data_IF_259402869279
#
_entry.id   IF_259402869279
#
_cell.length_a   1.000
_cell.length_b   1.000
_cell.length_c   1.000
_cell.angle_alpha   90.00
_cell.angle_beta   90.00
_cell.angle_gamma   90.00
#
_symmetry.space_group_name_H-M   'P 1'
#
loop_
_entity.id
_entity.type
_entity.pdbx_description
1 polymer ?
#
# COMPACT_ATOMS: atom_id res chain seq x y z
N UNK A 1 -26.25 5.67 1.93
CA UNK A 1 -25.15 5.85 2.24
C UNK A 1 -24.15 5.98 0.65
N UNK A 2 -23.27 7.23 0.86
CA UNK A 2 -23.07 8.15 -0.24
C UNK A 2 -22.00 7.16 -1.29
N UNK A 3 -21.98 5.92 -2.02
CA UNK A 3 -21.59 5.44 -3.07
C UNK A 3 -20.27 5.85 -3.67
N UNK A 4 -19.20 6.31 -2.49
CA UNK A 4 -17.80 6.86 -3.63
C UNK A 4 -17.05 5.76 -4.66
N UNK A 5 -16.82 5.99 -5.39
CA UNK A 5 -16.51 5.42 -6.41
C UNK A 5 -14.93 4.83 -6.22
N UNK A 6 -14.64 3.61 -5.84
CA UNK A 6 -13.34 2.72 -5.34
C UNK A 6 -12.97 2.72 -3.78
N UNK A 7 -14.14 3.58 -3.11
CA UNK A 7 -13.89 3.57 -2.09
C UNK A 7 -14.28 1.80 -1.06
N UNK A 8 -14.93 0.99 -2.04
CA UNK A 8 -14.59 -0.39 -1.51
C UNK A 8 -13.15 -1.21 -1.74
N UNK A 9 -12.64 -0.91 -2.84
CA UNK A 9 -11.44 -1.29 -3.04
C UNK A 9 -9.95 -0.73 -2.29
N UNK A 10 -10.79 0.46 -1.67
CA UNK A 10 -9.25 1.08 -0.69
C UNK A 10 -9.66 0.07 0.98
N UNK A 11 -11.51 0.19 1.45
CA UNK A 11 -11.33 -0.85 2.31
C UNK A 11 -10.88 -1.96 2.05
N UNK A 12 -10.89 -2.48 1.37
CA UNK A 12 -10.55 -4.05 1.01
C UNK A 12 -8.54 -4.16 1.41
N UNK A 13 -8.03 -3.20 0.22
CA UNK A 13 -6.90 -3.12 0.30
C UNK A 13 -5.90 -2.99 1.87
N UNK A 14 -6.52 -1.81 2.78
CA UNK A 14 -6.61 -2.14 3.96
C UNK A 14 -6.49 -3.26 4.87
N UNK A 15 -7.58 -3.66 4.79
CA UNK A 15 -7.87 -5.22 5.34
C UNK A 15 -6.76 -6.23 4.74
N UNK A 16 -6.45 -5.92 3.70
CA UNK A 16 -5.45 -6.88 3.34
C UNK A 16 -4.12 -6.62 4.54
N UNK A 17 -3.57 -5.34 4.05
CA UNK A 17 -2.43 -5.09 4.95
C UNK A 17 -2.73 -5.40 6.62
N UNK A 18 -3.89 -5.03 7.16
CA UNK A 18 -4.19 -5.10 8.55
C UNK A 18 -4.09 -6.76 8.54
N UNK A 19 -4.23 -7.44 7.79
CA UNK A 19 -4.33 -9.05 7.64
C UNK A 19 -3.00 -9.08 8.05
N UNK A 20 -2.21 -9.22 7.33
CA UNK A 20 -0.60 -9.65 6.88
C UNK A 20 0.29 -8.56 8.53
N UNK A 21 -0.13 -7.74 8.41
CA UNK A 21 0.62 -6.98 9.97
C UNK A 21 0.32 -7.30 11.01
N UNK A 22 -0.86 -7.71 11.61
CA UNK A 22 -1.24 -7.78 12.79
C UNK A 22 -2.23 -9.60 13.05
N UNK A 23 -2.10 -10.19 11.29
CA UNK A 23 -2.64 -11.50 12.09
C UNK A 23 -1.38 -12.55 11.60
N UNK A 24 -0.15 -11.91 10.60
CA UNK A 24 0.50 -12.74 10.20
C UNK A 24 0.19 -13.64 9.15
N UNK A 25 -0.79 -12.95 8.42
CA UNK A 25 -1.73 -13.57 6.79
C UNK A 25 -0.97 -13.41 5.94
N UNK A 26 -0.99 -14.39 5.17
CA UNK A 26 -0.28 -14.34 3.87
C UNK A 26 -1.07 -13.41 2.91
N UNK A 27 -0.18 -12.92 2.14
CA UNK A 27 -1.26 -12.01 1.11
C UNK A 27 -2.45 -12.63 0.10
N UNK A 28 -1.99 -13.83 -0.43
CA UNK A 28 -2.93 -14.59 -0.36
C UNK A 28 -4.18 -14.65 0.40
N UNK A 29 -4.31 -15.73 1.20
CA UNK A 29 -5.16 -16.03 2.51
C UNK A 29 -5.95 -14.20 3.04
N UNK A 30 -5.58 -12.99 3.22
CA UNK A 30 -5.80 -12.19 3.20
C UNK A 30 -6.64 -11.20 2.01
N UNK A 31 -6.03 -11.54 0.67
CA UNK A 31 -6.98 -11.06 -0.66
C UNK A 31 -7.96 -12.25 -0.89
N UNK A 32 -8.15 -13.28 -0.24
CA UNK A 32 -9.18 -13.69 -0.35
C UNK A 32 -10.45 -13.56 0.16
N UNK A 33 -9.89 -13.20 1.55
CA UNK A 33 -11.43 -12.84 2.77
C UNK A 33 -11.59 -11.31 2.39
N UNK A 34 -10.72 -10.40 2.04
CA UNK A 34 -11.11 -8.66 1.78
C UNK A 34 -12.09 -8.82 0.44
N UNK A 35 -11.62 -9.66 -0.39
CA UNK A 35 -11.70 -9.49 -1.89
C UNK A 35 -13.74 -9.47 -2.09
N UNK A 36 -13.84 -10.77 -0.53
CA UNK A 36 -15.44 -11.25 -0.92
C UNK A 36 -16.36 -10.59 -1.26
N UNK A 37 -16.34 -9.28 -0.60
CA UNK A 37 -17.30 -7.90 -0.55
C UNK A 37 -17.51 -7.29 -1.46
N UNK A 38 -16.43 -7.44 -2.65
CA UNK A 38 -15.75 -6.22 -3.43
C UNK A 38 -16.50 -6.88 -4.68
N UNK A 39 -17.68 -6.04 -5.13
CA UNK A 39 -18.18 -5.73 -6.35
C UNK A 39 -17.28 -5.42 -7.52
N UNK A 40 -17.07 -6.42 -8.74
CA UNK A 40 -16.48 -6.26 -9.64
C UNK A 40 -15.08 -6.35 -10.28
N UNK A 41 -14.35 -6.69 -10.92
CA UNK A 41 -13.02 -6.65 -11.45
C UNK A 41 -12.01 -5.98 -11.23
N UNK A 42 -12.41 -4.52 -11.92
CA UNK A 42 -11.94 -3.60 -11.49
C UNK A 42 -11.30 -3.22 -10.16
N UNK A 43 -12.28 -3.03 -9.35
CA UNK A 43 -12.07 -2.82 -7.80
C UNK A 43 -11.27 -3.98 -7.00
N UNK A 44 -11.50 -5.59 -7.75
CA UNK A 44 -10.62 -6.08 -6.98
C UNK A 44 -9.37 -6.00 -7.57
N UNK A 45 -9.16 -5.41 -8.51
CA UNK A 45 -8.19 -5.59 -9.20
C UNK A 45 -6.97 -4.01 -8.96
N UNK A 46 -7.85 -3.48 -8.45
CA UNK A 46 -7.63 -2.11 -7.81
C UNK A 46 -7.12 -1.82 -6.29
N UNK A 47 -7.82 -2.79 -5.75
CA UNK A 47 -7.38 -3.49 -4.05
C UNK A 47 -5.86 -4.21 -4.54
N UNK A 48 -6.55 -5.23 -4.81
CA UNK A 48 -4.62 -5.67 -5.07
C UNK A 48 -3.43 -4.95 -5.47
N UNK A 49 -3.76 -4.36 -6.54
CA UNK A 49 -2.85 -3.34 -6.77
C UNK A 49 -2.08 -2.34 -5.44
N UNK A 50 -3.14 -1.61 -5.06
CA UNK A 50 -2.95 -0.59 -3.97
C UNK A 50 -2.30 -1.42 -2.66
N UNK A 51 -2.41 -3.07 -1.95
CA UNK A 51 -1.89 -3.59 -1.07
C UNK A 51 -0.47 -4.07 -1.90
N UNK A 52 -0.72 -4.42 -2.95
CA UNK A 52 0.69 -4.94 -3.39
C UNK A 52 1.70 -3.99 -3.20
N UNK A 53 1.57 -2.95 -4.08
CA UNK A 53 3.02 -1.57 -4.11
C UNK A 53 2.83 -1.21 -2.29
N UNK A 54 1.89 -0.84 -2.02
CA UNK A 54 1.67 -1.24 -0.42
C UNK A 54 2.98 -1.68 0.48
N UNK A 55 2.84 -2.82 0.67
CA UNK A 55 3.98 -3.55 0.59
C UNK A 55 5.15 -3.78 0.27
N UNK A 56 4.96 -3.74 -0.79
CA UNK A 56 6.64 -3.62 -1.84
C UNK A 56 7.68 -2.16 -1.32
N UNK A 57 6.76 -1.12 -0.92
CA UNK A 57 7.37 0.19 -0.44
C UNK A 57 7.59 0.10 0.58
N UNK A 58 6.87 -0.38 1.18
CA UNK A 58 6.75 -0.35 3.00
C UNK A 58 7.49 -0.01 3.66
N UNK A 59 8.97 0.32 3.70
CA UNK A 59 10.01 0.52 3.86
C UNK A 59 9.83 2.21 3.76
N UNK A 60 9.64 2.59 2.37
CA UNK A 60 10.26 3.55 1.92
C UNK A 60 8.55 5.01 2.14
N UNK A 61 7.90 3.98 1.92
CA UNK A 61 6.73 4.93 3.04
C UNK A 61 6.60 5.14 3.86
N UNK A 62 7.11 4.00 4.92
CA UNK A 62 7.35 4.60 6.22
C UNK A 62 8.62 5.94 6.31
N UNK A 63 9.56 5.69 5.75
CA UNK A 63 10.35 6.65 5.72
C UNK A 63 9.63 8.37 5.58
N UNK A 64 9.09 8.53 4.32
CA UNK A 64 8.28 9.81 3.94
C UNK A 64 7.28 10.07 5.01
N UNK A 65 6.12 8.79 5.70
CA UNK A 65 5.69 9.05 6.83
C UNK A 65 6.50 9.84 8.05
N UNK A 66 7.15 9.53 8.31
CA UNK A 66 8.19 9.84 9.09
C UNK A 66 8.55 11.16 9.28
N UNK A 67 9.00 11.21 7.61
CA UNK A 67 9.70 12.83 7.77
C UNK A 67 8.92 13.51 7.94
N UNK A 68 7.33 13.56 7.56
CA UNK A 68 6.34 14.74 8.06
C UNK A 68 5.84 14.89 8.80
N UNK A 69 6.23 13.95 9.78
CA UNK A 69 5.63 13.78 11.43
C UNK A 69 6.23 14.11 12.56
N UNK A 70 5.62 15.18 13.60
CA UNK A 70 6.54 15.69 14.77
C UNK A 70 6.24 14.26 15.63
N UNK A 71 5.93 13.48 16.17
CA UNK A 71 6.16 12.33 16.59
C UNK A 71 6.16 10.71 15.36
N UNK A 72 6.69 9.95 15.71
CA UNK A 72 6.30 8.61 14.57
C UNK A 72 5.71 8.29 15.38
N UNK A 73 4.58 7.76 14.00
CA UNK A 73 3.26 7.00 14.91
C UNK A 73 3.26 5.83 14.94
N UNK A 74 3.03 5.12 15.70
CA UNK A 74 3.53 3.11 15.86
C UNK A 74 2.76 2.71 14.73
N UNK A 75 3.64 1.36 14.24
CA UNK A 75 3.64 0.60 12.96
C UNK A 75 1.95 0.22 12.63
N UNK A 76 1.68 0.05 14.03
CA UNK A 76 -0.20 -0.73 14.06
C UNK A 76 -1.30 0.47 13.87
N UNK A 77 -0.56 1.50 13.85
CA UNK A 77 -1.65 2.16 13.91
C UNK A 77 -1.95 2.93 12.59
N UNK A 78 -3.52 2.60 12.92
CA UNK A 78 -4.71 2.85 11.35
C UNK A 78 -4.80 4.14 10.91
N UNK A 79 -3.95 5.10 11.21
CA UNK A 79 -3.57 6.05 10.38
C UNK A 79 -2.48 5.51 9.38
N UNK A 80 -1.11 5.35 9.85
CA UNK A 80 -0.32 5.04 9.09
C UNK A 80 -0.36 3.96 8.28
N UNK A 81 -1.29 3.43 8.11
CA UNK A 81 -1.37 2.22 7.16
C UNK A 81 -2.49 2.52 6.52
N UNK A 82 -3.44 3.62 6.70
CA UNK A 82 -4.07 4.84 5.73
C UNK A 82 -3.43 5.21 4.98
N UNK A 83 -2.46 6.15 5.57
CA UNK A 83 -1.06 6.77 4.99
C UNK A 83 -0.50 6.35 4.06
N UNK A 84 0.32 4.75 4.00
CA UNK A 84 0.82 4.06 3.43
C UNK A 84 -0.19 3.62 1.96
N UNK A 85 -1.30 3.73 2.10
CA UNK A 85 -2.28 3.31 1.16
C UNK A 85 -2.09 4.76 0.21
N UNK A 86 -2.44 5.55 0.79
CA UNK A 86 -2.80 6.45 0.25
C UNK A 86 -1.21 7.48 -0.72
N UNK A 87 -0.47 7.35 -0.25
CA UNK A 87 1.55 7.20 -0.80
C UNK A 87 1.62 6.25 -2.11
N UNK A 88 1.08 5.24 -1.92
CA UNK A 88 1.13 4.04 -2.26
C UNK A 88 0.27 4.16 -3.98
N UNK A 89 -0.45 4.88 -3.86
CA UNK A 89 -1.40 5.64 -4.80
C UNK A 89 -1.12 6.30 -5.34
N UNK A 90 -0.84 7.35 -4.76
CA UNK A 90 0.11 8.53 -5.67
C UNK A 90 1.45 8.12 -6.41
N UNK A 91 2.44 7.66 -6.10
CA UNK A 91 3.91 7.20 -6.15
C UNK A 91 3.58 6.17 -7.53
N UNK A 92 2.94 5.33 -7.12
CA UNK A 92 3.03 4.23 -7.58
C UNK A 92 1.76 3.51 -8.46
N UNK A 93 0.44 4.66 -8.84
CA UNK A 93 -0.69 3.88 -9.09
C UNK A 93 -0.96 5.34 -10.37
N UNK A 94 -0.12 6.30 -10.13
CA UNK A 94 -1.18 7.78 -10.59
C UNK A 94 -2.04 8.41 -10.28
N UNK A 95 -2.52 8.05 -9.15
CA UNK A 95 -4.17 8.26 -9.03
C UNK A 95 -3.90 9.62 -8.25
N UNK A 96 -5.07 10.31 -9.28
CA UNK A 96 -4.94 11.91 -8.17
C UNK A 96 -5.12 12.09 -7.03
N UNK A 97 -4.39 13.31 -6.53
CA UNK A 97 -4.63 13.47 -4.79
C UNK A 97 -5.85 13.68 -4.45
N UNK A 98 -6.23 14.68 -5.16
CA UNK A 98 -8.03 14.70 -4.75
C UNK A 98 -8.56 13.43 -4.60
N UNK A 99 -8.20 12.30 -5.47
CA UNK A 99 -9.60 11.30 -5.67
C UNK A 99 -9.28 10.34 -4.33
N UNK A 100 -7.74 10.32 -3.90
CA UNK A 100 -6.45 9.75 -3.38
C UNK A 100 -7.53 10.12 -2.07
N UNK A 101 -7.87 11.65 -1.46
CA UNK A 101 -7.77 12.37 -0.32
C UNK A 101 -9.56 11.99 0.24
N UNK A 102 -10.17 11.97 -0.82
CA UNK A 102 -11.61 11.74 -0.82
C UNK A 102 -12.29 10.54 -1.08
N UNK A 103 -11.02 9.38 -1.07
CA UNK A 103 -11.65 8.10 -0.27
C UNK A 103 -10.46 7.77 0.80
N UNK A 104 -9.35 8.02 0.61
CA UNK A 104 -9.01 7.66 1.85
C UNK A 104 -8.82 8.15 3.01
N UNK A 105 -9.72 9.26 2.97
CA UNK A 105 -9.94 10.07 4.70
C UNK A 105 -11.34 9.33 5.00
N UNK A 106 -12.11 8.64 4.38
CA UNK A 106 -13.10 8.05 4.81
C UNK A 106 -12.87 6.35 5.12
N UNK A 107 -11.56 6.19 5.53
CA UNK A 107 -10.92 5.18 5.92
C UNK A 107 -10.99 5.44 7.80
N UNK A 108 -11.03 6.55 7.91
CA UNK A 108 -10.78 7.52 9.38
C UNK A 108 -11.95 8.08 9.55
N UNK A 109 -11.74 8.42 10.70
CA UNK A 109 -12.75 9.29 11.54
C UNK A 109 -11.70 10.56 12.33
N UNK A 110 -12.36 11.64 12.79
CA UNK A 110 -11.60 12.52 14.25
C UNK A 110 -10.34 12.65 13.84
N UNK A 111 -9.51 13.20 14.95
CA UNK A 111 -8.09 13.31 15.11
C UNK A 111 -7.65 12.53 13.73
N UNK A 112 -7.40 11.14 13.77
CA UNK A 112 -6.78 10.60 13.07
C UNK A 112 -6.83 10.95 11.33
N UNK A 113 -8.04 10.95 11.09
CA UNK A 113 -8.90 11.68 9.83
C UNK A 113 -7.64 13.17 9.72
N UNK A 114 -8.06 14.46 10.57
CA UNK A 114 -7.38 15.37 10.45
C UNK A 114 -5.39 15.29 10.35
N UNK A 115 -5.12 14.36 10.80
CA UNK A 115 -3.64 13.75 10.63
C UNK A 115 -3.42 13.27 9.44
N UNK A 116 -4.00 12.71 8.88
CA UNK A 116 -3.62 11.79 8.20
C UNK A 116 -3.67 12.79 6.61
N UNK A 117 -5.33 13.96 6.58
CA UNK A 117 -4.97 14.79 5.31
C UNK A 117 -3.91 15.66 5.80
N UNK A 118 -3.34 16.51 6.77
CA UNK A 118 -2.39 17.20 7.07
C UNK A 118 -0.66 16.90 6.62
N UNK A 119 -0.86 15.44 6.55
CA UNK A 119 0.41 14.62 6.61
C UNK A 119 0.38 14.40 5.16
N UNK A 120 -0.41 14.04 4.79
CA UNK A 120 -0.64 13.39 2.86
C UNK A 120 -0.58 14.63 2.32
N UNK A 121 -1.41 16.08 2.66
CA UNK A 121 -1.10 16.95 2.11
C UNK A 121 0.29 18.09 1.75
N UNK A 122 1.12 17.84 3.44
CA UNK A 122 2.44 18.39 3.25
C UNK A 122 3.24 17.66 2.12
N UNK A 123 3.53 16.47 2.30
CA UNK A 123 4.32 15.03 1.33
C UNK A 123 3.74 15.33 0.29
N UNK A 124 2.63 15.78 -0.32
CA UNK A 124 1.98 15.91 -1.93
C UNK A 124 2.81 16.97 -2.54
N UNK A 125 3.12 18.36 -1.73
CA UNK A 125 3.65 19.26 -1.99
C UNK A 125 5.08 19.80 -2.11
N UNK A 126 5.36 18.73 -1.88
CA UNK A 126 7.66 18.08 -1.69
C UNK A 126 7.19 17.24 -3.28
N UNK A 127 8.70 17.47 -3.65
CA UNK A 127 8.89 16.87 -4.68
C UNK A 127 9.47 15.43 -4.22
N UNK A 128 8.73 14.59 -4.24
CA UNK A 128 8.58 13.24 -3.39
C UNK A 128 9.22 12.52 -4.83
N UNK A 129 9.80 10.92 -4.40
CA UNK A 129 10.44 10.46 -5.50
C UNK A 129 10.73 9.18 -4.56
N UNK A 130 10.55 8.03 -4.87
CA UNK A 130 11.15 6.60 -4.58
C UNK A 130 12.27 6.67 -5.07
N UNK A 131 13.19 5.40 -4.60
CA UNK A 131 13.95 5.20 -4.76
C UNK A 131 14.37 4.55 -5.94
N UNK A 132 15.41 3.90 -6.92
CA UNK A 132 14.93 2.77 -8.25
C UNK A 132 14.70 1.65 -7.90
N UNK A 133 14.72 0.88 -6.82
CA UNK A 133 14.37 -0.02 -6.14
C UNK A 133 13.77 -0.05 -4.99
N UNK A 134 13.01 -0.78 -4.32
CA UNK A 134 12.35 -0.60 -2.99
C UNK A 134 13.73 -0.89 -1.60
N UNK A 135 13.71 -0.45 -0.86
CA UNK A 135 14.93 -0.50 0.26
C UNK A 135 13.78 -1.83 1.35
N UNK A 136 14.78 -2.94 1.55
CA UNK A 136 14.26 -4.29 2.33
C UNK A 136 14.76 -3.32 3.78
N UNK A 137 13.94 -4.61 4.85
CA UNK A 137 13.90 -4.40 5.52
C UNK A 137 15.78 -4.66 6.15
N UNK A 138 16.39 -4.33 7.15
CA UNK A 138 17.55 -5.09 7.56
C UNK A 138 17.53 -6.37 8.22
N UNK A 139 16.58 -6.52 8.31
CA UNK A 139 16.91 -8.36 8.78
C UNK A 139 16.63 -9.06 7.13
N UNK A 140 16.33 -8.34 6.23
CA UNK A 140 15.87 -8.93 4.67
C UNK A 140 16.96 -8.95 4.28
N UNK A 141 17.49 -7.80 4.14
CA UNK A 141 19.16 -7.11 3.88
C UNK A 141 20.61 -8.47 4.89
N UNK A 142 20.30 -8.66 5.74
CA UNK A 142 21.29 -9.36 6.62
C UNK A 142 21.06 -10.81 5.80
N UNK A 143 19.75 -11.35 5.64
CA UNK A 143 19.23 -12.74 5.78
C UNK A 143 20.06 -13.26 4.23
N UNK A 144 19.96 -12.26 3.09
CA UNK A 144 20.14 -12.66 1.60
C UNK A 144 21.52 -12.16 1.25
N UNK A 145 22.27 -11.03 2.45
CA UNK A 145 23.62 -10.75 2.09
C UNK A 145 23.42 -10.16 0.95
N UNK A 146 24.63 -10.55 -0.47
CA UNK A 146 25.03 -9.67 -1.13
C UNK A 146 23.82 -9.77 -2.69
N UNK A 147 23.16 -10.60 -2.44
CA UNK A 147 21.99 -10.95 -3.26
C UNK A 147 20.77 -9.91 -2.92
N UNK A 148 20.42 -9.37 -1.45
CA UNK A 148 20.14 -8.30 -1.34
C UNK A 148 19.31 -7.36 -2.64
N UNK A 149 20.26 -6.35 -3.07
CA UNK A 149 19.75 -5.18 -4.37
C UNK A 149 19.56 -6.02 -5.31
N UNK A 150 20.03 -7.36 -5.91
CA UNK A 150 19.70 -7.90 -7.42
C UNK A 150 18.14 -8.13 -6.90
N UNK A 151 17.44 -8.88 -5.98
CA UNK A 151 16.16 -9.34 -5.18
C UNK A 151 15.42 -7.44 -5.44
N UNK A 152 15.99 -6.74 -4.87
CA UNK A 152 14.52 -6.31 -4.83
C UNK A 152 14.91 -5.28 -5.87
N UNK A 153 15.51 -5.04 -6.98
CA UNK A 153 15.70 -4.61 -8.39
C UNK A 153 14.26 -5.63 -9.04
N UNK A 154 14.89 -6.93 -8.80
CA UNK A 154 13.57 -8.16 -9.14
C UNK A 154 11.99 -7.65 -8.86
N UNK A 155 12.03 -7.04 -7.70
CA UNK A 155 10.72 -6.41 -7.32
C UNK A 155 9.40 -5.82 -7.94
N UNK A 156 10.49 -5.02 -8.66
CA UNK A 156 9.89 -3.69 -9.53
C UNK A 156 9.38 -4.51 -10.67
N UNK A 157 10.01 -5.25 -10.93
CA UNK A 157 9.77 -6.13 -12.63
C UNK A 157 8.72 -7.29 -12.56
N UNK A 158 7.61 -6.90 -13.42
CA UNK A 158 6.47 -7.73 -13.68
C UNK A 158 7.11 -8.89 -13.59
N UNK A 159 6.85 -9.95 -13.23
CA UNK A 159 6.84 -11.65 -14.05
C UNK A 159 6.37 -11.94 -15.12
N UNK A 160 7.41 -12.80 -15.61
CA UNK A 160 6.34 -13.35 -16.93
C UNK A 160 5.36 -13.93 -17.03
N UNK A 161 4.90 -13.92 -17.92
CA UNK A 161 3.31 -14.38 -17.82
C UNK A 161 3.86 -16.09 -18.04
N UNK A 162 3.61 -17.30 -16.77
CA UNK A 162 3.82 -18.47 -17.71
C UNK A 162 2.49 -19.30 -17.41
N UNK A 163 2.31 -19.75 -19.05
CA UNK A 163 1.15 -20.14 -19.26
C UNK A 163 1.24 -21.83 -19.69
N UNK A 164 0.11 -22.34 -18.31
CA UNK A 164 0.29 -23.95 -18.64
C UNK A 164 -1.05 -24.39 -19.59
N UNK A 165 -0.33 -24.88 -20.64
CA UNK A 165 -1.27 -25.28 -21.75
C UNK A 165 -1.49 -26.91 -21.15
N UNK A 166 -2.90 -26.94 -21.15
CA UNK A 166 -3.39 -28.33 -21.21
C UNK A 166 -3.54 -29.05 -22.65
N UNK A 167 -2.68 -30.22 -22.47
CA UNK A 167 -3.26 -30.62 -23.96
C UNK A 167 -4.27 -31.57 -23.83
N UNK A 168 -4.99 -31.88 -24.75
CA UNK A 168 -5.82 -32.34 -24.81
C UNK A 168 -5.56 -33.55 -25.66
#
# INVERSE_FOLDING_TARGET
MSDIPGLPARRAALQMIDAVFHRGETLEQAERNALRRVNGPADRALARAIAGETLRWLTDLDALIDSATRKNLPHDAKPRSVLRLMLAQHLRLDTPPHAIIATGLELLTGGPRRLAHGVFSALTKRDLALPDSPTLPPAVVERWGERASAIASGLIVPPPLDLALKNW
#
